data_IF_420320223618
#
_entry.id   IF_420320223618
#
_cell.length_a   1.000
_cell.length_b   1.000
_cell.length_c   1.000
_cell.angle_alpha   90.00
_cell.angle_beta   90.00
_cell.angle_gamma   90.00
#
_symmetry.space_group_name_H-M   'P 1'
#
loop_
_entity.id
_entity.type
_entity.pdbx_description
1 polymer ?
#
# COMPACT_ATOMS: atom_id res chain seq x y z
N UNK A 1 12.07 39.20 35.29
CA UNK A 1 12.56 37.90 35.67
C UNK A 1 10.38 37.26 34.86
N UNK A 2 10.66 37.40 33.76
CA UNK A 2 9.47 37.12 32.77
C UNK A 2 9.70 37.21 31.35
N UNK A 3 11.03 37.29 30.84
CA UNK A 3 10.93 37.69 29.32
C UNK A 3 11.38 36.21 28.31
N UNK A 4 11.84 35.45 29.34
CA UNK A 4 12.67 34.16 28.67
C UNK A 4 11.52 33.05 28.20
N UNK A 5 10.36 33.17 28.63
CA UNK A 5 9.24 32.11 28.28
C UNK A 5 8.61 32.13 26.74
N UNK A 6 9.13 32.98 26.50
CA UNK A 6 8.22 33.94 24.88
C UNK A 6 8.97 33.76 23.28
N UNK A 7 9.63 32.11 23.59
CA UNK A 7 10.08 32.05 21.82
C UNK A 7 9.98 30.38 21.92
N UNK A 8 9.22 29.97 21.39
CA UNK A 8 9.16 28.60 20.52
C UNK A 8 9.92 28.89 19.36
N UNK A 9 11.29 29.38 19.74
CA UNK A 9 12.21 29.09 18.88
C UNK A 9 12.54 27.45 18.07
N UNK A 10 11.84 27.13 17.04
CA UNK A 10 12.19 26.39 16.14
C UNK A 10 14.07 26.19 16.16
N UNK A 11 14.85 25.44 16.83
CA UNK A 11 15.97 25.29 16.84
C UNK A 11 16.57 24.41 15.81
N UNK A 12 16.49 24.48 14.35
CA UNK A 12 17.81 23.81 13.44
C UNK A 12 18.24 22.99 13.92
N UNK A 13 19.45 23.44 14.54
CA UNK A 13 20.23 22.16 15.20
C UNK A 13 20.16 21.40 15.91
N UNK A 14 19.14 21.65 17.08
CA UNK A 14 18.55 20.60 17.94
C UNK A 14 17.78 19.48 16.98
N UNK A 15 17.21 19.85 15.78
CA UNK A 15 16.60 18.80 14.82
C UNK A 15 17.06 18.09 14.40
N UNK A 16 18.26 18.93 13.75
CA UNK A 16 19.42 17.71 13.07
C UNK A 16 19.90 17.38 14.22
N UNK A 17 20.57 17.78 14.99
CA UNK A 17 21.26 16.61 16.13
C UNK A 17 19.77 15.63 16.86
N UNK A 18 18.95 15.99 16.68
CA UNK A 18 18.00 14.47 17.11
C UNK A 18 18.16 13.63 16.11
N UNK A 19 17.49 14.42 14.76
CA UNK A 19 17.53 13.32 13.69
C UNK A 19 18.86 12.64 13.41
N UNK A 20 19.92 13.14 13.64
CA UNK A 20 21.07 12.30 13.48
C UNK A 20 21.54 11.40 14.56
N UNK A 21 21.20 11.40 15.60
CA UNK A 21 21.55 10.67 16.74
C UNK A 21 20.14 9.18 16.51
N UNK A 22 19.48 9.82 15.93
CA UNK A 22 17.85 9.00 15.75
C UNK A 22 18.44 8.10 14.26
N UNK A 23 19.38 8.40 13.62
CA UNK A 23 19.60 7.92 12.47
C UNK A 23 20.44 6.64 12.94
N UNK A 24 21.95 6.97 13.56
CA UNK A 24 22.82 6.48 14.34
C UNK A 24 22.38 5.52 15.31
N UNK A 25 21.24 5.05 15.57
CA UNK A 25 20.54 3.96 16.49
C UNK A 25 19.95 3.53 15.81
N UNK A 26 19.87 3.19 14.14
CA UNK A 26 19.25 2.57 13.32
C UNK A 26 17.47 2.73 13.63
N UNK A 27 16.91 4.03 13.83
CA UNK A 27 15.51 4.72 13.89
C UNK A 27 14.94 3.90 15.15
N UNK A 28 15.39 3.47 15.83
CA UNK A 28 15.10 3.09 17.69
C UNK A 28 14.07 4.55 18.03
N UNK A 29 13.10 3.99 18.56
CA UNK A 29 11.93 4.43 19.57
C UNK A 29 12.96 6.10 20.51
N UNK A 30 11.83 6.77 20.67
CA UNK A 30 12.06 7.70 21.37
C UNK A 30 13.22 7.70 22.63
N UNK A 31 12.58 6.97 23.41
CA UNK A 31 13.59 6.15 24.50
C UNK A 31 15.09 5.79 24.44
N UNK A 32 15.24 5.09 23.23
CA UNK A 32 16.44 4.99 22.99
C UNK A 32 17.55 6.31 22.09
N UNK A 33 16.90 7.15 21.69
CA UNK A 33 16.98 7.51 20.53
C UNK A 33 17.84 9.15 22.11
N UNK A 34 16.75 8.90 23.19
CA UNK A 34 16.71 10.21 24.65
C UNK A 34 17.62 9.74 25.23
N UNK A 35 18.08 8.15 25.23
CA UNK A 35 18.94 7.74 25.70
C UNK A 35 20.50 8.04 25.37
N UNK A 36 20.80 7.67 24.10
CA UNK A 36 22.42 8.30 23.73
C UNK A 36 22.32 10.05 23.41
N UNK A 37 21.26 10.47 23.00
CA UNK A 37 21.37 12.22 23.08
C UNK A 37 21.85 12.26 24.85
N UNK A 38 21.61 11.70 25.61
CA UNK A 38 21.77 12.21 27.43
C UNK A 38 23.35 12.21 27.56
N UNK A 39 23.79 11.06 26.88
CA UNK A 39 25.32 10.59 27.32
C UNK A 39 26.28 12.72 27.02
N UNK A 40 25.77 12.57 26.16
CA UNK A 40 26.32 14.01 25.78
C UNK A 40 25.90 15.61 25.78
N UNK A 41 24.32 15.25 25.83
CA UNK A 41 23.70 16.72 25.85
C UNK A 41 22.64 16.41 27.07
N UNK A 42 22.36 17.83 27.56
CA UNK A 42 21.27 18.28 28.29
C UNK A 42 19.95 18.70 27.71
N UNK A 43 19.33 17.86 27.45
CA UNK A 43 17.65 18.65 26.46
C UNK A 43 16.88 19.16 27.38
N UNK A 44 16.16 20.10 27.63
CA UNK A 44 14.85 20.47 28.58
C UNK A 44 14.14 20.33 28.20
N UNK A 45 13.11 18.95 28.50
CA UNK A 45 11.27 18.42 27.84
C UNK A 45 11.91 17.73 27.28
N UNK A 46 13.13 16.73 27.12
CA UNK A 46 14.10 16.24 26.00
C UNK A 46 13.42 15.29 25.28
N UNK A 47 12.00 14.32 25.92
CA UNK A 47 11.06 13.23 26.00
C UNK A 47 10.17 14.02 24.67
N UNK A 48 10.09 15.18 25.25
CA UNK A 48 8.60 15.60 24.11
C UNK A 48 9.44 16.32 23.12
N UNK A 49 10.41 16.72 23.15
CA UNK A 49 11.27 17.33 21.97
C UNK A 49 11.58 16.30 20.73
N UNK A 50 12.43 15.17 21.36
CA UNK A 50 12.64 14.03 20.68
C UNK A 50 11.25 13.72 19.97
N UNK A 51 10.14 13.25 20.70
CA UNK A 51 9.06 12.20 20.25
C UNK A 51 8.49 13.53 19.19
N UNK A 52 8.80 14.93 18.98
CA UNK A 52 7.81 15.78 18.37
C UNK A 52 8.78 15.38 16.80
N UNK A 53 10.21 15.12 16.78
CA UNK A 53 11.04 15.35 15.86
C UNK A 53 10.66 14.13 14.80
N UNK A 54 10.70 13.08 15.57
CA UNK A 54 10.47 11.85 15.87
C UNK A 54 9.32 11.21 14.65
N UNK A 55 8.33 11.76 15.11
CA UNK A 55 7.53 11.81 14.14
C UNK A 55 7.28 12.31 13.27
N UNK A 56 8.16 13.27 12.97
CA UNK A 56 8.07 13.51 11.31
C UNK A 56 9.03 12.99 10.15
N UNK A 57 9.77 11.87 10.95
CA UNK A 57 10.50 10.95 10.57
C UNK A 57 9.72 10.24 9.19
N UNK A 58 10.22 10.73 8.18
CA UNK A 58 9.27 9.56 7.15
C UNK A 58 9.70 8.58 6.80
N UNK A 59 11.17 8.01 7.47
CA UNK A 59 11.33 6.14 7.22
C UNK A 59 10.05 5.31 8.27
N UNK A 60 10.61 6.21 9.47
CA UNK A 60 9.41 5.76 10.64
C UNK A 60 8.01 6.08 10.39
N UNK A 61 7.51 6.61 9.81
CA UNK A 61 6.30 7.09 9.13
C UNK A 61 5.72 6.12 8.42
N UNK A 62 6.59 5.47 7.16
CA UNK A 62 6.29 4.35 6.29
C UNK A 62 6.47 3.17 7.16
N UNK A 63 7.63 2.94 8.00
CA UNK A 63 7.42 1.65 8.67
C UNK A 63 6.46 1.50 9.37
N UNK A 64 5.55 2.09 10.15
CA UNK A 64 4.80 2.33 11.07
C UNK A 64 3.28 2.39 10.37
N UNK A 65 3.25 3.04 9.19
CA UNK A 65 1.61 2.99 8.52
C UNK A 65 1.00 1.78 8.64
N UNK A 66 -0.11 2.15 9.46
CA UNK A 66 -1.01 0.71 9.49
C UNK A 66 -2.03 0.87 7.71
N UNK A 67 -2.63 -0.14 7.85
CA UNK A 67 -3.18 -0.93 6.30
C UNK A 67 -4.54 0.35 6.26
N UNK A 68 -4.41 0.85 5.03
CA UNK A 68 -5.58 1.92 4.98
C UNK A 68 -6.60 0.33 4.30
N UNK A 69 -7.64 0.95 5.03
CA UNK A 69 -8.69 0.20 4.30
C UNK A 69 -9.69 1.11 4.23
N UNK A 70 -9.36 0.84 2.56
CA UNK A 70 -10.23 2.14 1.93
C UNK A 70 -11.74 1.13 1.64
N UNK A 71 -12.87 2.01 1.46
CA UNK A 71 -14.41 1.87 0.73
C UNK A 71 -13.91 1.07 -0.65
N UNK A 72 -14.23 -0.51 -0.72
CA UNK A 72 -14.29 -0.73 -1.98
C UNK A 72 -15.13 0.46 -3.14
N UNK A 73 -14.42 0.37 -4.26
CA UNK A 73 -15.21 1.09 -5.34
C UNK A 73 -15.87 0.14 -5.86
N UNK A 74 -17.11 0.81 -6.29
CA UNK A 74 -18.28 -0.10 -6.94
C UNK A 74 -18.20 -0.92 -8.21
N UNK A 75 -17.98 -2.06 -8.07
CA UNK A 75 -17.93 -2.32 -9.18
C UNK A 75 -18.58 -2.68 -10.74
N UNK A 76 -17.90 -2.64 -11.84
CA UNK A 76 -18.21 -2.47 -13.04
C UNK A 76 -19.65 -2.99 -13.54
N UNK A 77 -20.95 -2.63 -14.32
CA UNK A 77 -22.15 -2.74 -14.07
C UNK A 77 -21.38 -4.29 -15.18
N UNK A 78 -20.81 -4.44 -15.83
CA UNK A 78 -20.50 -5.21 -16.70
C UNK A 78 -19.84 -6.73 -15.91
N UNK A 79 -19.38 -6.63 -14.41
CA UNK A 79 -19.75 -7.62 -13.45
C UNK A 79 -20.68 -8.01 -12.86
N UNK A 80 -21.99 -7.24 -12.51
CA UNK A 80 -22.46 -7.30 -11.80
C UNK A 80 -24.14 -8.00 -12.74
N UNK A 81 -23.88 -7.31 -14.05
CA UNK A 81 -25.29 -7.86 -15.12
C UNK A 81 -25.36 -9.23 -15.29
N UNK A 82 -26.61 -9.73 -15.73
CA UNK A 82 -26.16 -11.16 -16.24
C UNK A 82 -26.26 -10.82 -17.85
N UNK A 83 -25.61 -11.04 -18.49
CA UNK A 83 -25.20 -11.41 -19.89
C UNK A 83 -25.18 -12.80 -20.65
N UNK A 84 -25.89 -12.21 -22.01
CA UNK A 84 -25.40 -13.97 -23.15
C UNK A 84 -24.00 -14.26 -22.81
N UNK A 85 -24.00 -15.56 -23.10
CA UNK A 85 -22.98 -16.22 -23.05
C UNK A 85 -21.76 -15.66 -24.78
N UNK A 86 -21.11 -14.69 -24.59
CA UNK A 86 -19.95 -14.74 -25.33
C UNK A 86 -20.05 -12.92 -25.32
N UNK A 87 -21.22 -12.75 -24.74
CA UNK A 87 -21.33 -11.16 -24.65
C UNK A 87 -20.06 -10.07 -24.22
N UNK A 88 -19.04 -10.58 -22.93
CA UNK A 88 -18.55 -9.82 -22.24
C UNK A 88 -17.21 -11.17 -22.66
N UNK A 89 -16.14 -10.73 -22.89
CA UNK A 89 -15.00 -11.28 -22.91
C UNK A 89 -13.48 -10.91 -22.05
N UNK A 90 -13.18 -11.44 -21.22
CA UNK A 90 -11.90 -10.90 -20.75
C UNK A 90 -10.56 -11.61 -21.63
N UNK A 91 -9.68 -10.80 -21.72
CA UNK A 91 -8.27 -11.74 -22.52
C UNK A 91 -7.47 -11.60 -21.18
N UNK A 92 -6.78 -11.80 -20.93
CA UNK A 92 -5.66 -12.48 -19.93
C UNK A 92 -4.60 -13.08 -20.61
N UNK A 93 -3.51 -12.34 -20.18
CA UNK A 93 -1.96 -13.15 -20.33
C UNK A 93 -1.43 -13.41 -19.16
N UNK A 94 -1.21 -14.73 -19.34
CA UNK A 94 -0.27 -16.04 -18.27
C UNK A 94 0.93 -15.09 -18.68
N UNK A 95 2.35 -15.23 -17.79
CA UNK A 95 3.47 -14.80 -17.94
C UNK A 95 4.44 -16.13 -18.81
N UNK A 96 5.58 -15.57 -19.81
CA UNK A 96 5.83 -16.36 -20.29
C UNK A 96 6.70 -17.51 -20.07
N UNK A 97 6.31 -18.98 -20.96
CA UNK A 97 6.68 -19.63 -19.99
C UNK A 97 8.20 -20.09 -21.48
N UNK A 98 9.23 -20.27 -20.59
CA UNK A 98 10.39 -20.57 -21.61
C UNK A 98 10.27 -22.95 -21.97
N UNK A 99 10.45 -22.65 -23.22
CA UNK A 99 10.31 -24.01 -24.07
C UNK A 99 11.63 -24.17 -23.96
N UNK A 100 11.63 -25.64 -23.97
CA UNK A 100 13.40 -26.30 -24.52
C UNK A 100 13.67 -25.62 -25.22
N UNK A 101 14.89 -24.99 -25.36
CA UNK A 101 15.59 -24.64 -26.97
C UNK A 101 15.84 -23.21 -26.57
N UNK A 102 15.31 -22.25 -25.22
CA UNK A 102 15.36 -21.13 -24.95
C UNK A 102 13.86 -19.84 -25.71
N UNK A 103 13.30 -20.70 -26.39
CA UNK A 103 12.28 -19.81 -26.83
C UNK A 103 11.09 -19.06 -25.93
N UNK A 104 10.59 -17.98 -26.03
CA UNK A 104 9.96 -17.74 -24.73
C UNK A 104 8.16 -17.78 -25.48
N UNK A 105 7.26 -18.50 -24.69
CA UNK A 105 5.79 -18.39 -25.30
C UNK A 105 5.00 -18.04 -24.33
N UNK A 106 3.69 -17.52 -24.70
CA UNK A 106 3.02 -16.88 -23.87
C UNK A 106 1.53 -17.83 -23.86
N UNK A 107 1.19 -17.24 -22.16
CA UNK A 107 -0.43 -18.21 -22.60
C UNK A 107 -1.26 -16.87 -22.82
N UNK A 108 -2.14 -17.21 -23.84
CA UNK A 108 -3.79 -16.48 -23.53
C UNK A 108 -5.29 -16.86 -23.02
N UNK A 109 -5.34 -16.66 -22.05
CA UNK A 109 -6.46 -16.83 -21.57
C UNK A 109 -7.85 -16.07 -22.13
N UNK A 110 -9.00 -16.74 -22.58
CA UNK A 110 -9.89 -15.96 -22.93
C UNK A 110 -10.79 -16.32 -22.07
N UNK A 111 -11.80 -15.40 -21.47
CA UNK A 111 -13.00 -15.91 -20.39
C UNK A 111 -13.91 -14.94 -20.85
N UNK A 112 -15.13 -15.81 -20.03
CA UNK A 112 -16.83 -15.00 -20.90
C UNK A 112 -16.57 -14.36 -18.83
N UNK A 113 -17.52 -13.25 -18.85
CA UNK A 113 -18.09 -13.15 -17.94
C UNK A 113 -19.87 -13.52 -17.63
N UNK A 114 -20.41 -14.04 -18.24
CA UNK A 114 -21.81 -14.58 -18.81
C UNK A 114 -21.69 -15.35 -17.49
N UNK A 115 -22.73 -15.11 -16.44
CA UNK A 115 -23.29 -16.81 -15.58
C UNK A 115 -24.54 -16.39 -16.20
N UNK A 116 -24.70 -18.12 -16.40
CA UNK A 116 -26.24 -18.64 -17.14
C UNK A 116 -26.74 -18.67 -15.77
N UNK A 117 -28.26 -17.68 -15.68
CA UNK A 117 -28.73 -17.90 -14.90
C UNK A 117 -29.92 -18.98 -16.53
N UNK A 118 -30.17 -20.43 -16.55
CA UNK A 118 -31.19 -20.56 -16.75
C UNK A 118 -32.84 -20.08 -16.21
N UNK A 119 -33.67 -19.26 -16.32
CA UNK A 119 -34.72 -18.96 -15.98
C UNK A 119 -35.75 -20.01 -16.74
N UNK A 120 -36.44 -20.79 -15.89
CA UNK A 120 -37.47 -21.99 -16.93
C UNK A 120 -36.58 -23.30 -17.80
N UNK A 121 -37.17 -24.17 -17.05
CA UNK A 121 -37.20 -25.71 -18.02
C UNK A 121 -38.24 -24.96 -19.13
N UNK A 122 -38.08 -26.05 -20.12
CA UNK A 122 -38.92 -26.47 -21.27
C UNK A 122 -38.43 -26.36 -22.46
N UNK A 123 -38.02 -26.69 -23.57
CA UNK A 123 -38.07 -26.73 -24.80
C UNK A 123 -36.83 -26.51 -25.88
N UNK A 124 -36.27 -27.83 -26.21
CA UNK A 124 -36.13 -27.58 -27.37
C UNK A 124 -35.52 -26.71 -28.67
N UNK A 125 -34.90 -27.49 -29.53
CA UNK A 125 -34.68 -27.15 -30.62
C UNK A 125 -33.07 -26.02 -30.93
N UNK A 126 -31.88 -26.83 -31.68
CA UNK A 126 -31.62 -27.40 -32.49
C UNK A 126 -29.99 -27.28 -32.47
N UNK A 127 -29.40 -28.67 -32.69
CA UNK A 127 -28.24 -29.01 -33.06
C UNK A 127 -28.26 -28.88 -34.74
N UNK A 128 -27.77 -27.34 -35.60
CA UNK A 128 -27.77 -27.46 -36.57
C UNK A 128 -26.31 -26.91 -36.80
N UNK A 129 -25.19 -28.01 -37.08
CA UNK A 129 -23.96 -27.34 -38.38
C UNK A 129 -22.84 -26.06 -37.66
N UNK A 130 -22.02 -26.01 -36.90
CA UNK A 130 -21.09 -25.50 -37.26
C UNK A 130 -19.85 -25.63 -37.95
N UNK A 131 -19.75 -25.45 -39.33
CA UNK A 131 -18.97 -25.36 -40.06
C UNK A 131 -17.20 -25.40 -39.57
#
# INVERSE_FOLDING_TARGET
>A
MLEEERERRHNPLLERLVLYTHRSVIHAGVLTTLAQLREKFWIPKGRRVVRAILRQCIKCKRLTAGKVNPDPAPLPPDRIHRVAAFQINGADLAGTLSLRGGSKTWIVLFTCAGVSSSPTGTSLISLHRIV
#
